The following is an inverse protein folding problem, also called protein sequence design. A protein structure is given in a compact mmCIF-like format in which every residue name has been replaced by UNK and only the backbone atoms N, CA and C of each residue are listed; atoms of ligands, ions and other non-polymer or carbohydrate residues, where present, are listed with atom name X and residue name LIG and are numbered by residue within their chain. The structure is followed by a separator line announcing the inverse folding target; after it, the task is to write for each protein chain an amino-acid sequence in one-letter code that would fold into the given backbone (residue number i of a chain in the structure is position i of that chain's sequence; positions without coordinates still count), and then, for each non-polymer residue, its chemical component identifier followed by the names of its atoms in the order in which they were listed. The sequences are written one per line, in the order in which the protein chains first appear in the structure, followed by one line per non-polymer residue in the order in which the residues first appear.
data_IF_561422318962
#
_entry.id   IF_561422318962
#
_cell.length_a   1.000
_cell.length_b   1.000
_cell.length_c   1.000
_cell.angle_alpha   90.00
_cell.angle_beta   90.00
_cell.angle_gamma   90.00
#
_symmetry.space_group_name_H-M   'P 1'
#
loop_
_entity.id
_entity.type
_entity.pdbx_description
1 polymer ?
#
# COMPACT_ATOMS: atom_id res chain seq x y z
N UNK A 1 -62.05 -59.20 -22.06
CA UNK A 1 -61.37 -58.67 -21.35
C UNK A 1 -60.33 -58.67 -21.05
N UNK A 2 -58.93 -57.73 -20.34
CA UNK A 2 -57.87 -58.30 -20.47
C UNK A 2 -57.00 -56.86 -20.00
N UNK A 3 -56.59 -57.10 -18.96
CA UNK A 3 -55.28 -56.57 -18.02
C UNK A 3 -54.77 -55.29 -18.66
N UNK A 4 -55.13 -54.24 -17.33
CA UNK A 4 -54.62 -53.13 -17.21
C UNK A 4 -53.79 -53.12 -15.21
N UNK A 5 -52.88 -53.90 -15.13
CA UNK A 5 -52.37 -53.84 -13.67
C UNK A 5 -50.92 -54.18 -12.87
N UNK A 6 -50.54 -54.29 -14.68
CA UNK A 6 -48.45 -53.87 -14.31
C UNK A 6 -47.83 -52.34 -14.61
N UNK A 7 -48.75 -51.20 -14.59
CA UNK A 7 -47.89 -49.99 -14.50
C UNK A 7 -48.09 -49.49 -13.37
N UNK A 8 -48.60 -49.85 -12.48
CA UNK A 8 -48.57 -49.49 -10.55
C UNK A 8 -47.59 -49.52 -9.71
N UNK A 9 -47.36 -51.42 -10.01
CA UNK A 9 -46.21 -52.19 -9.13
C UNK A 9 -44.95 -51.21 -9.67
N UNK A 10 -44.19 -51.10 -10.75
CA UNK A 10 -43.19 -50.74 -11.65
C UNK A 10 -42.94 -49.34 -10.91
N UNK A 11 -44.45 -48.09 -10.98
CA UNK A 11 -43.99 -46.58 -10.31
C UNK A 11 -43.21 -47.07 -8.67
N UNK A 12 -44.54 -47.79 -7.92
CA UNK A 12 -43.70 -47.86 -6.53
C UNK A 12 -42.05 -48.04 -6.34
N UNK A 13 -41.72 -49.21 -7.23
CA UNK A 13 -40.24 -49.60 -7.60
C UNK A 13 -39.27 -48.04 -7.86
N UNK A 14 -39.58 -47.57 -8.90
CA UNK A 14 -39.09 -46.40 -9.02
C UNK A 14 -38.79 -45.04 -7.84
N UNK A 15 -39.98 -45.22 -7.22
CA UNK A 15 -40.07 -44.30 -6.58
C UNK A 15 -39.21 -44.32 -5.00
N UNK A 16 -39.11 -45.49 -4.83
CA UNK A 16 -37.86 -46.17 -3.76
C UNK A 16 -36.05 -45.74 -4.17
N UNK A 17 -36.19 -45.68 -5.26
CA UNK A 17 -34.93 -45.46 -5.92
C UNK A 17 -34.71 -44.22 -6.39
N UNK A 18 -35.72 -43.28 -6.64
CA UNK A 18 -35.71 -42.13 -6.70
C UNK A 18 -35.48 -41.00 -5.36
N UNK A 19 -35.94 -41.74 -4.00
CA UNK A 19 -35.84 -41.65 -2.94
C UNK A 19 -34.15 -41.71 -2.27
N UNK A 20 -33.38 -42.31 -2.56
CA UNK A 20 -32.74 -42.84 -2.39
C UNK A 20 -31.40 -41.89 -3.37
N UNK A 21 -31.78 -41.72 -4.42
CA UNK A 21 -30.89 -40.27 -5.35
C UNK A 21 -30.78 -39.24 -4.54
N UNK A 22 -32.31 -38.87 -4.18
CA UNK A 22 -32.31 -37.81 -3.39
C UNK A 22 -31.46 -37.26 -1.71
N UNK A 23 -31.42 -38.39 -1.05
CA UNK A 23 -30.91 -38.71 0.08
C UNK A 23 -29.12 -38.48 -0.26
N UNK A 24 -28.77 -39.40 -1.41
CA UNK A 24 -27.66 -38.87 -1.78
C UNK A 24 -27.04 -37.88 -2.17
N UNK A 25 -27.89 -36.77 -3.43
CA UNK A 25 -27.64 -35.91 -4.27
C UNK A 25 -27.47 -34.65 -2.95
N UNK A 26 -28.95 -34.53 -1.85
CA UNK A 26 -29.01 -33.66 -1.37
C UNK A 26 -27.18 -33.29 -0.07
N UNK A 27 -26.83 -34.11 0.28
CA UNK A 27 -25.47 -33.45 0.69
C UNK A 27 -24.20 -33.20 0.16
N UNK A 28 -24.76 -34.03 -1.16
CA UNK A 28 -23.66 -33.49 -2.48
C UNK A 28 -23.75 -32.42 -2.63
N UNK A 29 -24.60 -31.60 -3.17
CA UNK A 29 -25.53 -29.99 -3.96
C UNK A 29 -24.68 -29.20 -2.56
N UNK A 30 -25.10 -29.76 -1.37
CA UNK A 30 -25.13 -28.83 -0.33
C UNK A 30 -22.90 -28.87 0.28
N UNK A 31 -22.81 -29.71 0.10
CA UNK A 31 -21.12 -29.39 -0.35
C UNK A 31 -20.52 -28.62 -1.09
N UNK A 32 -21.20 -28.98 -2.15
CA UNK A 32 -20.98 -28.42 -3.26
C UNK A 32 -20.86 -26.44 -3.57
N UNK A 33 -22.20 -26.70 -2.97
CA UNK A 33 -22.38 -25.19 -2.53
C UNK A 33 -21.69 -24.83 -1.44
N UNK A 34 -20.93 -25.52 -0.60
CA UNK A 34 -20.09 -24.31 0.48
C UNK A 34 -19.02 -24.76 0.07
N UNK A 35 -18.39 -25.61 -1.06
CA UNK A 35 -16.88 -25.20 -1.78
C UNK A 35 -17.00 -24.34 -2.70
N UNK A 36 -18.34 -23.97 -3.76
CA UNK A 36 -18.38 -23.13 -4.77
C UNK A 36 -18.94 -21.47 -4.01
N UNK A 37 -19.62 -21.76 -2.67
CA UNK A 37 -20.01 -20.23 -1.89
C UNK A 37 -19.16 -19.35 -1.53
N UNK A 38 -17.53 -20.15 -1.57
CA UNK A 38 -16.22 -19.74 -0.86
C UNK A 38 -16.63 -19.23 0.45
N UNK A 39 -15.59 -18.96 1.43
CA UNK A 39 -15.56 -18.17 2.80
C UNK A 39 -16.54 -16.42 2.12
N UNK A 40 -17.63 -16.38 3.31
CA UNK A 40 -17.79 -14.95 3.05
C UNK A 40 -16.40 -14.42 2.96
N UNK A 41 -16.64 -13.27 2.07
CA UNK A 41 -15.68 -12.10 1.95
C UNK A 41 -15.19 -11.53 3.03
N UNK A 42 -14.83 -11.56 3.53
CA UNK A 42 -14.81 -10.83 5.46
C UNK A 42 -14.71 -9.54 4.73
N UNK A 43 -15.44 -8.95 5.77
CA UNK A 43 -15.91 -7.21 5.97
C UNK A 43 -14.65 -6.83 5.86
N UNK A 44 -14.35 -6.13 4.72
CA UNK A 44 -13.21 -5.39 4.38
C UNK A 44 -13.23 -4.02 6.01
N UNK A 45 -12.31 -3.99 6.62
CA UNK A 45 -12.38 -3.63 8.10
C UNK A 45 -11.15 -2.17 7.11
N UNK A 46 -11.27 -1.18 7.43
CA UNK A 46 -10.57 0.24 6.98
C UNK A 46 -9.17 -0.55 8.11
N UNK A 47 -8.02 -0.05 7.29
CA UNK A 47 -6.45 -0.35 7.46
C UNK A 47 -6.11 0.59 9.26
N UNK A 48 -6.09 0.06 10.01
CA UNK A 48 -5.82 -0.03 11.65
C UNK A 48 -4.70 1.47 11.19
N UNK A 49 -4.48 2.40 12.22
CA UNK A 49 -3.57 3.21 11.98
C UNK A 49 -2.19 2.46 13.22
N UNK A 50 -0.81 2.15 12.47
CA UNK A 50 -0.11 2.16 13.28
C UNK A 50 1.10 1.66 11.95
N UNK A 51 2.66 1.29 13.34
CA UNK A 51 3.16 0.25 11.96
C UNK A 51 4.88 0.81 13.28
N UNK A 52 5.53 0.58 12.83
CA UNK A 52 7.09 0.31 13.61
C UNK A 52 8.25 1.79 13.02
N UNK A 53 8.24 1.98 14.19
CA UNK A 53 9.30 3.35 13.94
C UNK A 53 10.99 2.98 14.45
N UNK A 54 12.08 2.65 13.66
CA UNK A 54 13.01 2.43 13.94
C UNK A 54 13.76 3.66 13.70
N UNK A 55 14.88 3.95 14.85
CA UNK A 55 15.58 4.83 15.12
C UNK A 55 16.95 4.67 14.66
N UNK A 56 17.81 5.73 14.11
CA UNK A 56 19.39 5.17 13.53
C UNK A 56 20.20 5.05 14.69
N UNK A 57 19.78 4.57 15.86
CA UNK A 57 20.45 4.33 16.75
C UNK A 57 19.87 2.36 17.03
N UNK A 58 18.89 1.99 15.93
CA UNK A 58 18.19 0.51 16.00
C UNK A 58 17.32 0.55 16.83
N UNK A 59 17.13 0.93 17.27
CA UNK A 59 15.90 0.82 18.50
C UNK A 59 14.40 1.33 17.63
N UNK A 60 13.78 0.54 17.87
CA UNK A 60 12.24 0.02 17.04
C UNK A 60 11.49 0.06 18.27
N UNK A 61 10.36 1.11 17.64
CA UNK A 61 9.04 1.12 18.53
C UNK A 61 7.70 1.46 17.57
N UNK A 62 6.79 0.66 18.44
CA UNK A 62 5.42 0.15 18.27
C UNK A 62 4.67 1.70 18.07
N UNK A 63 3.78 2.18 17.03
CA UNK A 63 3.31 3.15 17.44
C UNK A 63 1.91 2.87 17.90
N UNK A 64 1.20 1.51 17.96
CA UNK A 64 0.13 1.56 18.67
C UNK A 64 -0.12 1.82 20.16
N UNK A 65 0.99 1.38 20.45
CA UNK A 65 1.68 1.96 22.49
C UNK A 65 1.03 2.97 23.02
N UNK A 66 1.14 4.16 21.68
CA UNK A 66 1.22 5.68 22.29
C UNK A 66 2.38 6.25 23.44
N UNK A 67 3.70 5.26 23.49
CA UNK A 67 4.57 5.62 24.46
C UNK A 67 5.75 5.69 23.86
N UNK A 68 6.03 7.39 23.76
CA UNK A 68 6.72 7.60 23.70
C UNK A 68 8.29 6.89 24.24
N UNK A 69 9.67 6.43 23.61
CA UNK A 69 10.68 5.68 24.09
C UNK A 69 11.02 6.73 25.03
N UNK A 70 11.46 6.22 26.05
CA UNK A 70 12.97 7.10 27.12
C UNK A 70 14.02 6.97 26.01
N UNK A 71 14.46 8.28 25.58
CA UNK A 71 15.25 8.82 25.28
C UNK A 71 15.37 9.33 23.50
N UNK A 72 13.56 8.94 23.00
CA UNK A 72 13.04 10.06 21.89
C UNK A 72 13.38 11.35 22.10
N UNK A 73 14.35 12.20 21.54
CA UNK A 73 14.61 13.59 21.89
C UNK A 73 13.55 14.00 20.91
N UNK A 74 13.67 15.55 21.65
CA UNK A 74 12.01 16.40 21.20
C UNK A 74 11.92 16.81 20.18
N UNK A 75 12.54 16.22 18.72
CA UNK A 75 12.33 16.32 17.58
C UNK A 75 10.65 15.76 16.89
N UNK A 76 9.96 15.16 17.31
CA UNK A 76 8.90 14.68 16.94
C UNK A 76 7.65 14.06 17.91
N UNK A 77 6.32 14.11 17.42
CA UNK A 77 5.24 13.65 18.15
C UNK A 77 4.28 12.97 17.79
N UNK A 78 3.90 11.89 18.43
CA UNK A 78 3.03 10.89 17.90
C UNK A 78 1.88 11.42 18.56
N UNK A 79 1.30 11.26 17.83
CA UNK A 79 -0.49 11.49 18.05
C UNK A 79 -1.81 10.63 17.16
N UNK A 80 -2.31 10.63 17.06
CA UNK A 80 -3.62 9.68 17.16
C UNK A 80 -3.73 9.82 15.37
N UNK A 81 -3.18 10.78 14.89
CA UNK A 81 -3.15 10.95 13.16
C UNK A 81 -1.53 10.53 12.61
N UNK A 82 -0.59 10.28 13.82
CA UNK A 82 0.78 9.97 13.22
C UNK A 82 1.64 10.56 13.52
N UNK A 83 2.96 10.71 12.50
CA UNK A 83 4.24 11.21 13.48
C UNK A 83 4.22 12.78 12.93
N UNK A 84 4.94 13.37 13.32
CA UNK A 84 4.95 14.86 13.58
C UNK A 84 5.99 15.36 13.64
N UNK A 85 7.36 15.27 12.71
CA UNK A 85 8.23 16.15 12.92
C UNK A 85 8.38 17.20 12.98
N UNK A 86 9.42 17.95 14.50
CA UNK A 86 9.11 19.45 14.63
C UNK A 86 10.05 19.92 13.87
N UNK A 87 10.48 20.87 12.89
CA UNK A 87 11.73 21.60 12.42
C UNK A 87 12.60 21.92 14.04
N UNK A 88 13.77 21.27 14.12
CA UNK A 88 14.19 22.12 15.47
C UNK A 88 15.02 23.52 14.96
N UNK A 89 14.80 24.36 15.64
CA UNK A 89 14.89 25.69 15.79
C UNK A 89 16.51 25.93 15.28
N UNK A 90 17.56 25.02 15.73
CA UNK A 90 19.19 25.14 15.14
C UNK A 90 19.02 23.22 14.56
N UNK A 91 19.25 23.35 13.30
CA UNK A 91 19.25 22.88 12.48
C UNK A 91 20.88 21.74 12.78
N UNK A 92 20.87 20.39 13.52
CA UNK A 92 22.23 20.01 14.10
C UNK A 92 23.09 20.02 12.82
N UNK A 93 24.47 20.13 12.93
CA UNK A 93 25.12 19.90 11.48
C UNK A 93 25.76 18.45 11.91
N UNK A 94 24.47 17.85 11.76
CA UNK A 94 24.41 16.42 12.21
C UNK A 94 24.77 15.59 11.30
N UNK A 95 25.55 14.39 10.83
CA UNK A 95 25.84 13.37 10.30
C UNK A 95 24.50 12.85 9.45
N UNK A 96 24.09 12.78 8.53
CA UNK A 96 22.35 12.29 8.29
C UNK A 96 21.97 10.89 8.70
N UNK A 97 21.02 11.51 10.23
CA UNK A 97 20.71 10.56 10.91
C UNK A 97 19.17 10.16 10.22
N UNK A 98 18.51 8.61 9.99
CA UNK A 98 17.78 8.43 9.32
C UNK A 98 17.25 7.26 9.82
N UNK A 99 15.80 7.60 9.67
CA UNK A 99 14.83 6.92 10.67
C UNK A 99 14.29 6.26 9.60
N UNK A 100 13.64 4.95 9.85
CA UNK A 100 12.54 3.84 9.38
C UNK A 100 11.48 3.93 9.83
N UNK A 101 10.68 4.24 9.10
CA UNK A 101 8.58 3.91 9.23
C UNK A 101 8.46 2.53 8.19
N UNK A 102 7.62 1.60 9.38
CA UNK A 102 7.33 0.19 8.38
C UNK A 102 5.54 0.08 9.48
N UNK A 103 4.71 -0.11 7.88
CA UNK A 103 3.70 -0.21 8.18
C UNK A 103 3.61 -1.84 8.04
N UNK A 104 2.47 -2.58 8.77
CA UNK A 104 2.35 -4.03 8.68
C UNK A 104 1.16 -4.02 8.18
N UNK A 105 1.00 -5.84 7.91
CA UNK A 105 -0.46 -5.98 6.84
C UNK A 105 -1.49 -5.65 7.60
N UNK A 106 -2.17 -4.49 6.95
CA UNK A 106 -3.73 -3.84 7.60
C UNK A 106 -3.37 -2.59 7.79
N UNK A 107 -2.12 -1.99 7.93
CA UNK A 107 -1.82 -0.93 8.70
C UNK A 107 -1.90 0.23 7.66
N UNK A 108 -1.77 1.47 8.15
CA UNK A 108 -1.35 2.57 7.50
C UNK A 108 -0.71 3.44 8.61
N UNK A 109 -0.41 4.50 7.91
CA UNK A 109 0.48 5.66 8.84
C UNK A 109 0.99 6.68 7.69
N UNK A 110 0.36 8.05 8.73
CA UNK A 110 0.73 9.36 8.42
C UNK A 110 1.59 9.90 8.65
N UNK A 111 3.11 10.45 7.94
CA UNK A 111 4.21 11.13 8.54
C UNK A 111 3.80 12.41 8.22
N UNK A 112 4.30 13.78 9.13
CA UNK A 112 4.61 15.03 8.64
C UNK A 112 5.98 15.13 8.90
N UNK A 113 7.12 15.01 7.69
CA UNK A 113 8.59 15.10 7.55
C UNK A 113 8.79 16.81 8.06
N UNK A 114 10.08 16.87 8.28
CA UNK A 114 10.05 17.85 9.21
C UNK A 114 10.50 19.29 8.21
N UNK A 115 10.27 18.87 6.51
CA UNK A 115 10.17 20.04 6.07
C UNK A 115 8.30 20.49 5.93
N UNK A 116 7.97 19.55 6.37
CA UNK A 116 6.43 19.77 6.17
C UNK A 116 5.50 18.82 5.41
N UNK A 117 6.63 18.10 4.61
CA UNK A 117 6.03 17.32 3.48
C UNK A 117 5.25 16.03 3.87
N UNK A 118 3.90 15.85 3.60
CA UNK A 118 2.92 14.71 4.12
C UNK A 118 3.20 13.57 3.63
N UNK A 119 3.26 12.21 4.47
CA UNK A 119 2.96 11.41 3.70
C UNK A 119 2.16 9.88 4.04
N UNK A 120 1.81 9.64 3.49
CA UNK A 120 0.40 9.02 4.03
C UNK A 120 1.14 6.93 2.91
N UNK A 121 1.81 6.37 4.39
CA UNK A 121 2.05 5.15 3.89
C UNK A 121 1.36 3.95 3.91
N UNK A 122 1.03 3.24 3.01
CA UNK A 122 0.05 2.11 2.84
C UNK A 122 0.45 0.70 3.55
N UNK A 123 -0.27 -0.16 3.66
CA UNK A 123 0.03 -1.63 4.49
C UNK A 123 1.49 -2.16 3.46
N UNK A 124 2.10 -2.97 4.62
CA UNK A 124 3.46 -3.84 4.09
C UNK A 124 4.24 -2.54 3.32
N UNK A 125 4.81 -1.33 3.75
CA UNK A 125 5.60 -0.56 3.30
C UNK A 125 6.28 0.32 4.20
N UNK A 126 7.36 0.74 3.19
CA UNK A 126 8.28 0.88 4.43
C UNK A 126 9.06 2.37 3.76
N UNK A 127 9.15 3.85 4.68
CA UNK A 127 9.77 4.91 4.41
C UNK A 127 10.97 5.45 5.25
N UNK A 128 12.25 5.32 4.32
CA UNK A 128 13.61 5.78 4.86
C UNK A 128 13.65 7.43 5.09
N UNK A 129 13.68 7.91 5.95
CA UNK A 129 14.39 9.99 5.90
C UNK A 129 15.10 10.09 6.78
N UNK A 130 15.48 11.19 6.47
CA UNK A 130 16.41 11.48 7.12
C UNK A 130 15.28 12.92 8.43
N UNK A 131 16.03 12.40 9.65
CA UNK A 131 15.56 13.63 10.84
C UNK A 131 15.45 15.46 10.36
N UNK A 132 16.55 15.61 9.71
CA UNK A 132 16.49 17.15 9.17
C UNK A 132 17.09 16.78 7.34
N UNK A 133 16.44 17.36 6.57
CA UNK A 133 16.85 17.45 5.17
C UNK A 133 18.26 18.36 4.83
N UNK A 134 18.96 17.86 4.04
CA UNK A 134 19.66 18.62 3.54
C UNK A 134 19.77 20.25 3.07
N UNK A 135 20.63 20.97 2.95
CA UNK A 135 20.25 22.55 2.39
C UNK A 135 20.90 22.17 1.08
N UNK A 136 20.42 20.79 0.36
CA UNK A 136 20.77 21.15 -1.21
C UNK A 136 19.55 19.98 -1.74
N UNK A 137 19.07 18.88 -1.16
CA UNK A 137 18.12 17.96 -1.71
C UNK A 137 17.12 17.85 -0.06
N UNK A 138 16.51 16.89 -0.63
CA UNK A 138 15.19 16.33 0.35
C UNK A 138 15.07 14.75 -0.33
N UNK A 139 15.94 14.18 0.31
CA UNK A 139 15.93 12.12 -0.23
C UNK A 139 15.03 11.73 0.98
N UNK A 140 14.92 11.13 0.20
CA UNK A 140 13.34 10.00 1.12
C UNK A 140 13.88 8.07 0.05
N UNK A 141 13.45 7.12 0.95
CA UNK A 141 13.27 5.92 0.38
C UNK A 141 11.97 5.49 0.24
N UNK A 142 11.36 5.09 -0.49
CA UNK A 142 10.20 3.75 -0.64
C UNK A 142 10.33 2.88 -1.16
N UNK A 143 10.14 1.88 -0.28
CA UNK A 143 9.72 0.47 -0.61
C UNK A 143 8.44 0.08 -0.42
N UNK A 144 7.19 -0.45 -1.50
CA UNK A 144 5.47 -0.59 -1.09
C UNK A 144 4.40 0.63 -1.42
N UNK A 145 3.85 1.11 -0.85
CA UNK A 145 2.90 2.38 -1.37
C UNK A 145 2.93 3.23 -0.51
N UNK A 146 3.25 4.54 -1.19
CA UNK A 146 3.10 5.63 -0.48
C UNK A 146 2.33 6.76 -1.49
N UNK A 147 1.81 7.46 -0.60
CA UNK A 147 1.12 8.98 -1.01
C UNK A 147 2.24 10.32 -0.74
N UNK A 148 2.48 10.85 -1.63
CA UNK A 148 3.11 12.10 -1.15
C UNK A 148 2.38 13.44 -1.06
N UNK A 149 2.39 14.24 -0.52
CA UNK A 149 1.42 16.24 -0.38
C UNK A 149 3.04 16.70 -0.22
N UNK A 150 3.97 16.88 -1.32
CA UNK A 150 5.14 17.50 -0.93
C UNK A 150 5.35 18.78 -0.28
N UNK A 151 5.76 19.28 0.43
CA UNK A 151 6.06 21.21 0.33
C UNK A 151 6.62 21.87 -0.50
N UNK A 152 5.97 22.49 -0.77
CA UNK A 152 6.77 23.52 -1.98
C UNK A 152 8.44 24.17 -2.00
N UNK A 153 8.93 23.77 -2.74
CA UNK A 153 10.53 24.25 -2.08
C UNK A 153 11.14 24.09 -3.88
N UNK A 154 11.35 24.85 -4.22
CA UNK A 154 11.90 24.86 -5.95
C UNK A 154 13.56 24.89 -5.72
N UNK A 155 14.02 25.65 -4.62
CA UNK A 155 15.97 25.60 -4.45
C UNK A 155 15.91 24.38 -3.90
N UNK A 156 14.86 23.71 -3.11
CA UNK A 156 15.84 21.96 -2.35
C UNK A 156 14.84 21.12 -3.22
N UNK A 157 14.60 20.21 -4.26
CA UNK A 157 13.96 19.68 -4.99
C UNK A 157 14.28 18.49 -3.87
N UNK A 158 12.65 17.74 -4.21
CA UNK A 158 12.54 16.56 -2.93
C UNK A 158 12.06 14.65 -4.19
N UNK A 159 13.69 14.26 -3.62
CA UNK A 159 14.04 13.04 -4.43
C UNK A 159 12.84 12.19 -3.34
N UNK A 160 12.17 11.24 -4.35
CA UNK A 160 11.75 9.49 -3.35
C UNK A 160 12.77 8.41 -4.41
N UNK A 161 13.02 7.72 -3.67
CA UNK A 161 13.92 6.93 -4.20
C UNK A 161 13.23 5.26 -4.08
N UNK A 162 13.02 4.77 -5.33
CA UNK A 162 12.48 3.26 -5.45
C UNK A 162 13.94 2.59 -5.31
N UNK A 163 13.72 1.02 -5.73
CA UNK A 163 14.28 0.03 -5.98
C UNK A 163 14.61 0.19 -7.73
N UNK A 164 14.04 0.62 -8.76
CA UNK A 164 14.16 1.06 -9.93
C UNK A 164 14.17 2.51 -10.63
N UNK A 165 13.35 3.07 -9.52
CA UNK A 165 13.42 4.77 -10.19
C UNK A 165 13.53 5.70 -9.32
N UNK A 166 13.87 6.89 -9.67
CA UNK A 166 14.18 8.04 -8.63
C UNK A 166 13.16 8.77 -9.20
N UNK A 167 12.35 9.95 -8.01
CA UNK A 167 11.21 10.67 -8.37
C UNK A 167 11.35 12.07 -8.08
N UNK A 168 11.86 12.96 -8.94
CA UNK A 168 12.24 14.24 -8.44
C UNK A 168 10.91 15.32 -8.53
N UNK A 169 10.44 16.53 -7.15
CA UNK A 169 9.66 17.19 -7.27
C UNK A 169 9.84 18.36 -6.82
N UNK A 170 9.33 19.65 -6.95
CA UNK A 170 9.43 20.76 -6.25
C UNK A 170 8.02 21.35 -5.36
N UNK A 171 7.06 20.78 -5.29
CA UNK A 171 5.96 20.80 -4.15
C UNK A 171 4.53 20.25 -5.22
N UNK A 172 4.40 18.69 -5.28
CA UNK A 172 3.60 17.81 -5.85
C UNK A 172 2.70 16.95 -5.07
N UNK A 173 1.59 16.85 -5.39
CA UNK A 173 1.08 15.56 -4.92
C UNK A 173 0.90 14.21 -6.14
N UNK A 174 1.45 12.89 -5.16
CA UNK A 174 1.35 12.05 -6.28
C UNK A 174 1.73 10.56 -5.60
N UNK A 175 0.95 9.73 -5.76
CA UNK A 175 1.04 7.91 -5.59
C UNK A 175 2.63 7.28 -6.35
N UNK A 176 3.07 6.84 -5.14
CA UNK A 176 3.92 5.61 -5.59
C UNK A 176 3.78 4.23 -5.36
N UNK A 177 3.79 3.16 -5.88
CA UNK A 177 3.87 1.72 -5.82
C UNK A 177 5.25 1.60 -6.13
N UNK A 178 5.50 0.71 -4.88
CA UNK A 178 6.95 -0.38 -5.49
C UNK A 178 7.54 -1.32 -4.83
N UNK A 179 6.30 -2.02 -4.70
CA UNK A 179 6.10 -3.12 -3.62
C UNK A 179 7.01 -4.40 -4.35
N UNK A 180 7.53 -5.17 -3.41
CA UNK A 180 9.32 -5.97 -3.82
C UNK A 180 8.36 -6.95 -4.06
N UNK A 181 7.67 -7.66 -4.36
CA UNK A 181 6.66 -9.35 -4.89
C UNK A 181 6.18 -8.55 -6.52
N UNK A 182 5.80 -7.48 -6.12
CA UNK A 182 4.75 -6.92 -7.83
C UNK A 182 5.84 -6.97 -9.14
N UNK A 183 5.38 -7.40 -10.14
CA UNK A 183 6.05 -7.03 -11.46
C UNK A 183 6.61 -5.70 -12.11
N UNK A 184 6.16 -5.00 -11.50
CA UNK A 184 5.85 -3.09 -11.75
C UNK A 184 6.03 -2.50 -10.72
N UNK A 185 6.96 -1.55 -10.51
CA UNK A 185 6.73 0.02 -9.77
C UNK A 185 5.96 1.23 -10.87
N UNK A 186 5.50 1.89 -10.04
CA UNK A 186 4.52 2.71 -11.05
C UNK A 186 4.54 3.92 -10.13
N UNK A 187 3.85 5.06 -10.75
CA UNK A 187 3.82 6.43 -10.32
C UNK A 187 2.55 7.09 -10.74
N UNK A 188 1.80 7.86 -9.96
CA UNK A 188 0.73 8.77 -10.92
C UNK A 188 0.64 10.21 -10.15
N UNK A 189 0.77 11.08 -11.33
CA UNK A 189 0.56 12.53 -10.65
C UNK A 189 -0.57 12.58 -10.62
N UNK A 190 -0.77 13.24 -9.10
CA UNK A 190 -2.66 14.18 -9.24
C UNK A 190 -2.10 15.42 -9.46
N UNK A 191 -1.35 16.45 -8.83
CA UNK A 191 -0.90 17.68 -8.81
C UNK A 191 0.61 18.20 -9.19
N UNK A 192 0.58 19.13 -9.86
CA UNK A 192 2.35 19.61 -9.66
C UNK A 192 2.96 19.05 -11.36
N UNK A 193 4.40 19.16 -10.97
CA UNK A 193 5.17 18.38 -12.26
C UNK A 193 6.11 16.87 -11.51
N UNK A 194 6.30 16.11 -12.43
CA UNK A 194 7.17 15.43 -11.63
C UNK A 194 8.72 15.04 -13.03
N UNK A 195 9.64 14.82 -12.26
CA UNK A 195 10.37 14.06 -13.45
C UNK A 195 10.95 12.94 -12.82
N UNK A 196 10.92 11.83 -13.78
CA UNK A 196 11.02 10.31 -13.22
C UNK A 196 12.45 9.94 -14.00
N UNK A 197 13.48 9.49 -13.25
CA UNK A 197 14.77 8.80 -13.96
C UNK A 197 14.60 7.25 -13.69
N UNK A 198 14.56 6.33 -15.03
CA UNK A 198 14.51 4.90 -14.60
C UNK A 198 16.13 4.65 -15.31
N UNK A 199 16.42 3.37 -15.29
CA UNK A 199 17.67 2.54 -15.58
C UNK A 199 18.01 3.35 -16.95
N UNK A 200 16.99 3.46 -17.57
CA UNK A 200 17.24 4.06 -19.28
C UNK A 200 16.93 5.04 -19.98
N UNK A 201 15.84 5.91 -19.20
CA UNK A 201 15.12 6.95 -19.81
C UNK A 201 14.46 7.81 -18.38
N UNK A 202 14.79 8.92 -18.60
CA UNK A 202 13.87 9.72 -17.85
C UNK A 202 12.37 10.18 -18.33
N UNK A 203 11.45 10.79 -17.68
CA UNK A 203 10.44 11.15 -18.69
C UNK A 203 9.71 12.56 -16.98
N UNK A 204 8.89 13.16 -18.16
CA UNK A 204 8.47 14.44 -17.05
C UNK A 204 7.09 13.81 -17.45
N UNK A 205 5.96 13.77 -16.08
CA UNK A 205 4.58 13.68 -16.08
C UNK A 205 3.78 15.14 -15.51
N UNK A 206 2.52 14.91 -16.28
CA UNK A 206 2.19 16.28 -16.11
C UNK A 206 0.40 15.70 -15.56
N UNK A 207 -0.01 15.98 -14.55
CA UNK A 207 -1.43 16.19 -13.90
C UNK A 207 -1.98 14.90 -14.71
N UNK A 208 -2.39 13.82 -13.95
CA UNK A 208 -3.77 13.04 -14.90
C UNK A 208 -2.48 11.79 -15.19
N UNK A 209 -1.19 12.16 -14.99
CA UNK A 209 -0.45 11.04 -15.99
C UNK A 209 0.24 9.87 -15.23
N UNK A 210 0.04 8.70 -15.56
CA UNK A 210 0.43 7.07 -15.13
C UNK A 210 1.55 6.61 -15.45
N UNK A 211 2.63 6.69 -15.05
CA UNK A 211 4.08 5.94 -15.44
C UNK A 211 4.15 4.77 -14.16
N UNK A 212 4.73 3.98 -15.48
CA UNK A 212 4.76 2.04 -14.90
C UNK A 212 6.45 1.63 -15.65
N UNK A 213 7.17 1.24 -14.26
CA UNK A 213 8.26 0.42 -14.68
C UNK A 213 8.18 -1.03 -14.66
N UNK A 214 8.42 -1.98 -15.91
CA UNK A 214 8.43 -3.27 -15.43
C UNK A 214 9.85 -3.90 -15.42
N UNK A 215 10.17 -4.33 -14.28
CA UNK A 215 11.30 -5.12 -13.34
C UNK A 215 11.59 -6.12 -14.32
N UNK A 216 10.49 -7.07 -14.86
CA UNK A 216 11.38 -7.84 -15.68
C UNK A 216 11.40 -7.35 -17.56
N UNK A 217 11.02 -6.44 -18.23
CA UNK A 217 11.45 -6.12 -18.96
C UNK A 217 12.51 -5.25 -19.56
N UNK A 218 12.12 -4.15 -18.03
CA UNK A 218 13.07 -2.98 -18.25
C UNK A 218 12.63 -1.80 -18.93
N UNK A 219 11.36 -2.11 -19.14
CA UNK A 219 10.21 -0.99 -20.23
C UNK A 219 9.64 -0.26 -19.42
N UNK A 220 9.76 0.90 -19.41
CA UNK A 220 8.48 2.10 -19.18
C UNK A 220 7.57 2.18 -19.58
N UNK A 221 6.75 2.49 -19.38
CA UNK A 221 5.32 3.18 -20.06
C UNK A 221 4.80 4.53 -19.24
N UNK A 222 4.02 5.59 -20.35
CA UNK A 222 3.50 6.84 -19.50
C UNK A 222 1.91 6.56 -20.49
N UNK A 223 0.54 6.74 -19.26
CA UNK A 223 -0.92 6.87 -20.01
C UNK A 223 -1.17 7.70 -18.72
N UNK A 224 -2.63 8.40 -19.77
CA UNK A 224 -3.46 8.97 -19.06
C UNK A 224 -4.87 8.31 -18.19
N UNK A 225 -4.78 8.74 -17.42
CA UNK A 225 -5.55 8.34 -15.76
C UNK A 225 -7.01 9.46 -15.63
N UNK A 226 -7.44 8.57 -15.09
CA UNK A 226 -8.69 9.31 -14.44
C UNK A 226 -7.93 9.59 -12.67
N UNK A 227 -7.61 10.82 -12.19
CA UNK A 227 -7.69 10.76 -10.69
C UNK A 227 -8.51 11.47 -10.03
N UNK A 228 -9.26 12.17 -10.51
CA UNK A 228 -10.90 12.40 -9.79
C UNK A 228 -11.31 11.72 -9.06
N UNK A 229 -11.30 12.00 -7.68
CA UNK A 229 -12.20 10.92 -6.76
C UNK A 229 -13.71 11.53 -6.64
#
# INVERSE_FOLDING_TARGET
GGEKTSGFLSWKRSLKYAALLLLLLIPISYLIYNWVAGEPIGEITPGTHGGELTLSNGNTFNLFENVLPEGATEVFIIDSKGINYQTPANKPKVKEIKNTLRTLHGMECHIVLSDGTKVHLNAESQLTYPICFSDKERIVQVEGEAYFDVAPDKAHPFIVQTPHTSIRVTGTSFNVRAYADEEVESTTLISGAIEISSENEDYELIPNQHFVYDKNSRESTVSNVNTEL
#
